data_IF_388768270005
#
_entry.id   IF_388768270005
#
_cell.length_a   1.000
_cell.length_b   1.000
_cell.length_c   1.000
_cell.angle_alpha   90.00
_cell.angle_beta   90.00
_cell.angle_gamma   90.00
#
_symmetry.space_group_name_H-M   'P 1'
#
loop_
_entity.id
_entity.type
_entity.pdbx_description
1 polymer ?
#
# COMPACT_ATOMS: atom_id res chain seq x y z
N UNK A 1 -7.09 -5.70 -15.60
CA UNK A 1 -7.29 -4.19 -16.12
C UNK A 1 -7.72 -3.29 -14.79
N UNK A 2 -6.76 -2.34 -14.70
CA UNK A 2 -7.26 -1.41 -13.56
C UNK A 2 -8.78 -0.95 -13.60
N UNK A 3 -8.79 -0.82 -12.35
CA UNK A 3 -9.98 -0.21 -11.61
C UNK A 3 -10.18 1.70 -11.61
N UNK A 4 -11.20 1.59 -11.72
CA UNK A 4 -11.78 2.95 -11.99
C UNK A 4 -11.67 3.80 -10.45
N UNK A 5 -11.90 5.07 -10.21
CA UNK A 5 -11.91 5.72 -8.38
C UNK A 5 -13.06 5.41 -8.25
N UNK A 6 -14.14 5.28 -8.34
CA UNK A 6 -15.16 4.75 -8.68
C UNK A 6 -15.51 3.60 -7.89
N UNK A 7 -14.64 2.40 -8.47
CA UNK A 7 -14.93 0.89 -8.14
C UNK A 7 -13.84 0.77 -6.91
N UNK A 8 -13.07 1.75 -6.87
CA UNK A 8 -12.10 1.79 -5.95
C UNK A 8 -12.90 2.14 -4.50
N UNK A 9 -13.61 2.79 -4.61
CA UNK A 9 -14.31 3.15 -3.53
C UNK A 9 -15.53 2.60 -2.58
N UNK A 10 -15.81 1.54 -3.65
CA UNK A 10 -16.80 0.79 -3.51
C UNK A 10 -16.22 -0.62 -3.08
N UNK A 11 -14.66 -0.98 -3.68
CA UNK A 11 -13.80 -2.08 -2.85
C UNK A 11 -12.78 -1.38 -2.38
N UNK A 12 -13.21 -0.73 -1.11
CA UNK A 12 -12.21 0.31 -0.45
C UNK A 12 -11.39 -1.28 0.56
N UNK A 13 -12.09 -1.86 1.24
CA UNK A 13 -11.89 -3.44 2.04
C UNK A 13 -11.87 -4.85 1.33
N UNK A 14 -11.53 -4.53 -0.16
CA UNK A 14 -10.76 -5.45 -0.85
C UNK A 14 -9.02 -5.65 -0.56
N UNK A 15 -8.22 -6.50 -1.05
CA UNK A 15 -6.98 -6.67 -0.94
C UNK A 15 -6.49 -5.66 -2.46
N UNK A 16 -5.23 -4.86 -1.92
CA UNK A 16 -4.76 -4.18 -2.76
C UNK A 16 -3.96 -4.74 -3.82
N UNK A 17 -3.90 -5.26 -5.26
CA UNK A 17 -3.10 -5.76 -6.18
C UNK A 17 -2.80 -4.95 -6.95
N UNK A 18 -0.88 -4.82 -7.53
CA UNK A 18 -1.14 -4.40 -8.91
C UNK A 18 -1.30 -4.75 -10.28
N UNK A 19 -2.42 -3.45 -10.81
CA UNK A 19 -2.47 -4.30 -11.88
C UNK A 19 -1.65 -3.99 -13.31
N UNK A 20 -0.47 -3.26 -12.94
CA UNK A 20 0.72 -3.16 -13.94
C UNK A 20 1.88 -2.54 -12.55
N UNK A 21 3.06 -2.83 -13.46
CA UNK A 21 4.64 -2.54 -12.83
C UNK A 21 4.28 -1.26 -12.22
N UNK A 22 5.10 -1.02 -11.39
CA UNK A 22 4.68 0.36 -10.33
C UNK A 22 6.30 0.46 -10.11
N UNK A 23 6.76 2.20 -10.21
CA UNK A 23 8.44 1.80 -9.82
C UNK A 23 8.39 2.29 -8.60
N UNK A 24 9.36 2.53 -7.77
CA UNK A 24 9.89 2.84 -6.69
C UNK A 24 9.56 4.90 -6.96
N UNK A 25 8.99 5.14 -5.80
CA UNK A 25 8.89 6.55 -5.76
C UNK A 25 7.16 7.25 -6.38
N UNK A 26 6.34 5.67 -6.90
CA UNK A 26 5.28 5.81 -7.60
C UNK A 26 4.27 6.41 -6.52
N UNK A 27 3.39 7.69 -6.59
CA UNK A 27 2.09 7.54 -5.87
C UNK A 27 0.88 6.64 -6.30
N UNK A 28 0.64 5.44 -5.29
CA UNK A 28 -0.81 4.78 -5.69
C UNK A 28 -1.96 5.37 -5.94
N UNK A 29 -2.91 5.16 -7.53
CA UNK A 29 -4.12 5.82 -7.33
C UNK A 29 -4.73 4.18 -8.20
N UNK A 30 -5.94 4.47 -8.37
CA UNK A 30 -7.04 3.39 -8.82
C UNK A 30 -6.62 2.86 -9.71
N UNK A 31 -5.90 3.51 -10.89
CA UNK A 31 -5.27 3.38 -11.88
C UNK A 31 -3.94 2.43 -12.10
N UNK A 32 -3.53 2.12 -10.82
CA UNK A 32 -2.56 1.44 -10.33
C UNK A 32 -2.59 -0.54 -9.54
N UNK A 33 -4.30 -0.43 -9.74
CA UNK A 33 -4.60 -1.70 -9.04
C UNK A 33 -5.65 -2.26 -9.58
N UNK A 34 -5.77 -4.02 -9.32
CA UNK A 34 -6.31 -4.18 -10.41
C UNK A 34 -7.40 -4.57 -9.53
N UNK A 35 -9.13 -5.31 -10.46
CA UNK A 35 -9.99 -5.51 -10.09
C UNK A 35 -10.39 -6.78 -9.19
N UNK A 36 -10.67 -6.51 -8.44
CA UNK A 36 -10.77 -7.33 -7.00
C UNK A 36 -11.60 -8.53 -7.63
N UNK A 37 -12.95 -8.16 -8.26
CA UNK A 37 -13.65 -9.52 -8.69
C UNK A 37 -13.26 -10.50 -9.25
N UNK A 38 -11.81 -10.09 -9.97
CA UNK A 38 -11.41 -11.51 -11.04
C UNK A 38 -10.12 -12.04 -10.03
N UNK A 39 -9.65 -11.87 -8.50
CA UNK A 39 -9.20 -12.74 -8.11
C UNK A 39 -9.88 -14.16 -7.81
N UNK A 40 -10.54 -14.34 -7.94
CA UNK A 40 -11.03 -15.98 -7.65
C UNK A 40 -10.59 -16.72 -8.55
N UNK A 41 -10.44 -16.07 -10.11
CA UNK A 41 -10.04 -16.21 -11.26
C UNK A 41 -8.61 -16.75 -11.59
N UNK A 42 -8.05 -15.93 -10.70
CA UNK A 42 -6.54 -15.33 -10.68
C UNK A 42 -5.19 -16.35 -9.77
N UNK A 43 -6.11 -16.90 -8.90
CA UNK A 43 -5.69 -17.46 -7.58
C UNK A 43 -6.27 -19.03 -8.17
N UNK A 44 -7.40 -19.21 -8.87
CA UNK A 44 -7.40 -20.41 -9.49
C UNK A 44 -6.58 -21.29 -10.46
N UNK A 45 -6.37 -20.25 -11.03
CA UNK A 45 -5.23 -20.19 -12.00
C UNK A 45 -3.82 -20.25 -11.70
N UNK A 46 -3.72 -20.26 -10.59
CA UNK A 46 -2.21 -19.98 -9.60
C UNK A 46 -1.69 -18.81 -9.92
N UNK A 47 -1.67 -17.72 -10.66
CA UNK A 47 -1.39 -16.45 -11.01
C UNK A 47 -1.29 -15.69 -9.83
N UNK A 48 -2.29 -15.48 -9.18
CA UNK A 48 -2.16 -14.70 -7.93
C UNK A 48 -2.43 -15.35 -6.44
N UNK A 49 -1.76 -15.06 -5.44
CA UNK A 49 -1.65 -15.44 -4.26
C UNK A 49 -1.89 -14.19 -3.03
N UNK A 50 -2.96 -14.29 -2.50
CA UNK A 50 -2.75 -13.09 -1.58
C UNK A 50 -2.11 -13.47 -0.14
N UNK A 51 -1.36 -12.93 0.28
CA UNK A 51 -1.18 -13.22 1.66
C UNK A 51 -1.72 -12.60 2.63
N UNK A 52 -1.98 -13.39 4.16
CA UNK A 52 -2.51 -12.40 4.88
C UNK A 52 -2.56 -11.31 5.93
N UNK A 53 -1.17 -10.74 5.35
CA UNK A 53 -0.80 -9.17 5.84
C UNK A 53 -0.69 -8.64 4.37
N UNK A 54 -2.07 -8.58 3.49
CA UNK A 54 -2.40 -7.72 2.70
C UNK A 54 -2.94 -6.32 2.81
N UNK A 55 -2.57 -5.14 2.58
CA UNK A 55 -3.09 -4.48 2.65
C UNK A 55 -4.44 -4.06 1.92
N UNK A 56 -5.53 -3.03 2.02
CA UNK A 56 -6.58 -3.17 1.15
C UNK A 56 -6.40 -1.98 0.49
N UNK A 57 -7.37 -1.65 -0.71
CA UNK A 57 -7.60 -0.44 -1.39
C UNK A 57 -7.43 0.59 -1.24
N UNK A 58 -8.19 1.03 -0.08
CA UNK A 58 -8.40 2.37 0.52
C UNK A 58 -7.22 2.43 1.16
N UNK A 59 -6.18 1.81 2.41
CA UNK A 59 -5.34 1.67 2.70
C UNK A 59 -4.44 2.82 1.68
N UNK A 60 -3.94 1.81 0.51
CA UNK A 60 -2.88 2.52 0.13
C UNK A 60 -3.10 3.32 -1.74
N UNK A 61 -4.47 3.79 -1.32
CA UNK A 61 -4.74 4.76 -2.42
C UNK A 61 -3.77 6.50 -1.67
N UNK A 62 -2.98 6.62 -2.34
CA UNK A 62 -2.01 7.99 -2.08
C UNK A 62 -0.87 7.51 -1.20
N UNK A 63 -0.82 6.11 -1.08
CA UNK A 63 0.46 5.50 -0.70
C UNK A 63 1.16 5.52 -1.43
N UNK A 64 2.80 5.80 -1.23
CA UNK A 64 3.94 5.72 -2.53
C UNK A 64 4.89 4.01 -2.20
N UNK A 65 5.20 3.91 -3.45
CA UNK A 65 5.76 2.91 -3.73
C UNK A 65 7.11 2.93 -2.71
N UNK A 66 7.91 1.75 -2.17
CA UNK A 66 9.29 2.09 -1.68
C UNK A 66 10.26 1.41 -2.66
N UNK A 67 9.70 0.20 -2.76
CA UNK A 67 10.20 -0.63 -3.99
C UNK A 67 9.30 -0.82 -5.66
N UNK A 68 10.25 -1.43 -6.77
CA UNK A 68 9.34 -1.51 -7.70
C UNK A 68 8.96 -3.28 -7.98
N UNK A 69 7.82 -3.10 -7.75
CA UNK A 69 7.48 -4.58 -8.09
C UNK A 69 6.26 -4.28 -9.43
N UNK A 70 5.91 -5.64 -9.67
CA UNK A 70 5.39 -6.11 -11.09
C UNK A 70 4.22 -6.20 -10.73
N UNK A 71 3.21 -5.97 -11.78
CA UNK A 71 1.92 -6.64 -11.85
C UNK A 71 1.47 -7.79 -11.39
N UNK A 72 0.44 -7.88 -10.71
CA UNK A 72 -0.02 -9.10 -9.68
C UNK A 72 0.61 -9.42 -8.05
N UNK A 73 0.81 -8.16 -8.01
CA UNK A 73 1.51 -8.35 -6.84
C UNK A 73 1.11 -7.90 -5.57
N UNK A 74 0.66 -8.24 -5.05
CA UNK A 74 -0.27 -7.80 -3.23
C UNK A 74 0.61 -6.82 -2.52
N UNK A 75 0.15 -5.73 -2.53
CA UNK A 75 0.51 -4.34 -1.84
C UNK A 75 0.54 -5.07 0.15
N UNK A 76 1.66 -4.77 0.29
CA UNK A 76 2.25 -5.42 1.74
C UNK A 76 2.93 -3.84 2.60
N UNK A 77 2.55 -3.58 3.91
CA UNK A 77 2.85 -2.77 4.62
C UNK A 77 4.49 -2.49 4.46
N UNK A 78 5.16 -3.53 4.30
CA UNK A 78 6.76 -3.02 4.01
C UNK A 78 6.92 -2.17 2.66
N UNK A 79 5.84 -2.66 1.72
CA UNK A 79 6.10 -1.95 0.48
C UNK A 79 6.29 -0.40 -0.21
N UNK A 80 4.82 0.27 1.14
CA UNK A 80 4.66 1.51 1.15
C UNK A 80 4.93 2.36 1.91
N UNK A 81 5.08 3.68 1.83
CA UNK A 81 5.11 5.02 2.89
C UNK A 81 3.99 5.53 2.69
N UNK A 82 3.24 6.40 3.60
CA UNK A 82 2.22 6.87 3.69
C UNK A 82 0.92 6.39 3.73
N UNK A 83 0.77 4.97 4.12
CA UNK A 83 -0.47 4.14 4.26
C UNK A 83 -1.59 4.75 4.97
N UNK A 84 -2.59 5.24 4.27
CA UNK A 84 -3.99 5.49 4.93
C UNK A 84 -4.28 4.35 5.95
N UNK A 85 -4.63 4.86 7.78
CA UNK A 85 -5.36 4.25 8.45
C UNK A 85 -6.78 4.16 7.97
N UNK A 86 -7.33 3.47 7.74
CA UNK A 86 -8.64 3.03 7.36
C UNK A 86 -9.46 3.22 8.79
N UNK A 87 -10.58 4.23 9.12
CA UNK A 87 -11.75 3.89 10.44
C UNK A 87 -12.26 2.77 10.33
N UNK A 88 -11.58 1.66 10.60
CA UNK A 88 -12.24 0.52 10.67
C UNK A 88 -11.90 -0.07 12.42
N UNK A 89 -13.61 -0.54 12.47
CA UNK A 89 -13.85 -1.15 13.98
C UNK A 89 -13.27 -2.27 14.06
N UNK A 90 -12.18 -2.22 15.09
CA UNK A 90 -10.66 -2.41 15.53
C UNK A 90 -11.62 -4.08 16.01
N UNK A 91 -10.32 -5.40 16.18
CA UNK A 91 -9.04 -5.14 16.45
C UNK A 91 -8.12 -6.26 15.21
N UNK A 92 -6.76 -5.61 14.94
CA UNK A 92 -5.27 -5.89 15.56
C UNK A 92 -4.00 -5.06 15.00
N UNK A 93 -3.63 -4.53 16.36
CA UNK A 93 -2.02 -4.19 16.13
C UNK A 93 -0.93 -4.78 15.08
N UNK A 94 -1.00 -3.45 14.55
CA UNK A 94 0.90 -3.29 14.63
C UNK A 94 1.39 -2.09 14.82
N UNK A 95 1.84 -1.84 15.73
CA UNK A 95 2.20 -0.21 16.33
C UNK A 95 3.61 0.11 15.11
N UNK A 96 3.30 1.61 14.83
CA UNK A 96 4.14 2.62 14.68
C UNK A 96 6.08 2.31 14.58
N UNK A 97 6.73 3.17 14.04
CA UNK A 97 7.13 4.55 14.30
C UNK A 97 7.83 5.33 13.45
N UNK A 98 7.63 6.30 12.87
CA UNK A 98 8.32 7.60 12.88
C UNK A 98 9.26 8.48 11.44
N UNK A 99 8.09 9.35 11.18
CA UNK A 99 8.79 10.57 10.22
C UNK A 99 10.08 11.04 10.61
N UNK A 100 10.97 11.83 9.93
CA UNK A 100 11.96 12.39 9.95
C UNK A 100 12.04 13.58 11.20
N UNK A 101 13.87 14.01 11.09
CA UNK A 101 14.07 15.06 10.93
C UNK A 101 14.69 15.87 12.17
N UNK A 102 16.14 15.82 12.89
CA UNK A 102 16.92 16.78 12.82
C UNK A 102 16.88 17.54 14.27
N UNK A 103 17.99 17.92 14.92
CA UNK A 103 18.14 18.87 15.21
C UNK A 103 20.11 19.03 15.22
N UNK A 104 20.36 20.34 15.04
CA UNK A 104 21.58 20.31 14.60
C UNK A 104 22.78 20.78 16.27
N UNK A 105 24.28 20.70 15.65
CA UNK A 105 25.34 20.78 16.46
C UNK A 105 25.56 22.32 16.70
N UNK A 106 25.16 22.93 17.91
CA UNK A 106 26.33 24.22 18.53
C UNK A 106 26.45 24.42 19.87
N UNK A 107 27.22 24.05 20.79
CA UNK A 107 28.81 25.36 21.26
C UNK A 107 28.21 25.56 22.82
N UNK A 108 29.47 25.82 23.51
CA UNK A 108 30.59 25.88 23.84
C UNK A 108 31.12 26.23 25.69
N UNK A 109 32.06 25.75 25.63
CA UNK A 109 32.55 25.93 26.85
C UNK A 109 33.85 26.24 26.98
N UNK A 110 34.58 27.25 26.78
CA UNK A 110 35.91 26.99 27.85
C UNK A 110 35.56 28.77 28.52
N UNK A 111 36.06 28.37 30.07
CA UNK A 111 36.87 29.19 30.98
C UNK A 111 37.09 28.63 32.19
#
# INVERSE_FOLDING_TARGET
MSITAETAQEHAKDPAVLCCRAEAGTVLSASNLEDPNIFPDLEDSGLLTIPDNVLHIGNVIGATMKVTADSLVPLTPDMLEGIMEMEEDAPAEAAAVEETAADAPVAVAPA
#
